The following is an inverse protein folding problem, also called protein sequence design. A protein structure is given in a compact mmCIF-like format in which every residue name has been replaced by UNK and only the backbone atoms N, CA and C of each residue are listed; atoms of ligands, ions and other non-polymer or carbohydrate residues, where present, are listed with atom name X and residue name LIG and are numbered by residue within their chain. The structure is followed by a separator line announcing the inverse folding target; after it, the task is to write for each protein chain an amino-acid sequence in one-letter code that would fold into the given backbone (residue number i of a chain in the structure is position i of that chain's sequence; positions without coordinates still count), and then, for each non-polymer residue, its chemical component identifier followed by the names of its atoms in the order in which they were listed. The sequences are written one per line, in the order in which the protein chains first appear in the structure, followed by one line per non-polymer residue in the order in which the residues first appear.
data_IF_980448885516
#
_entry.id   IF_980448885516
#
_cell.length_a   1.000
_cell.length_b   1.000
_cell.length_c   1.000
_cell.angle_alpha   90.00
_cell.angle_beta   90.00
_cell.angle_gamma   90.00
#
_symmetry.space_group_name_H-M   'P 1'
#
loop_
_entity.id
_entity.type
_entity.pdbx_description
1 polymer ?
#
# COMPACT_ATOMS: atom_id res chain seq x y z
N UNK A 1 -15.20 -0.61 -11.43
CA UNK A 1 -13.63 0.48 -11.33
C UNK A 1 -12.57 -0.02 -11.46
N UNK A 2 -11.99 -0.13 -13.01
CA UNK A 2 -10.90 -0.85 -12.58
C UNK A 2 -10.04 -0.17 -12.27
N UNK A 3 -9.62 -0.25 -10.75
CA UNK A 3 -8.09 0.02 -10.18
C UNK A 3 -7.05 -0.46 -11.11
N UNK A 4 -6.71 0.74 -12.03
CA UNK A 4 -5.70 1.17 -12.59
C UNK A 4 -4.67 0.65 -11.77
N UNK A 5 -3.59 -0.12 -12.10
CA UNK A 5 -2.18 -0.83 -11.67
C UNK A 5 -1.67 0.15 -10.76
N UNK A 6 -1.61 1.96 -11.67
CA UNK A 6 -1.15 3.29 -10.92
C UNK A 6 -1.77 3.26 -9.82
N UNK A 7 -2.84 3.38 -9.29
CA UNK A 7 -3.64 3.82 -8.18
C UNK A 7 -3.13 2.79 -6.55
N UNK A 8 -2.78 1.40 -6.65
CA UNK A 8 -2.03 1.21 -5.85
C UNK A 8 -0.79 1.98 -5.34
N UNK A 9 0.21 2.43 -6.25
CA UNK A 9 1.16 2.78 -6.31
C UNK A 9 1.05 4.36 -5.20
N UNK A 10 0.11 4.99 -6.27
CA UNK A 10 0.15 6.17 -5.76
C UNK A 10 -1.13 6.21 -4.46
N UNK A 11 -1.57 5.68 -4.02
CA UNK A 11 -1.78 5.19 -2.50
C UNK A 11 -1.25 5.01 -1.13
N UNK A 12 0.01 3.87 -1.83
CA UNK A 12 0.75 4.05 -0.89
C UNK A 12 1.59 5.16 -0.79
N UNK A 13 2.12 5.67 -1.37
CA UNK A 13 3.02 6.63 -1.63
C UNK A 13 2.61 8.15 -0.64
N UNK A 14 1.11 8.53 -1.05
CA UNK A 14 0.38 9.29 -0.73
C UNK A 14 0.13 9.18 1.34
N UNK A 15 0.04 8.02 1.42
CA UNK A 15 0.21 7.71 2.45
C UNK A 15 1.87 7.66 3.70
N UNK A 16 3.10 7.57 2.74
CA UNK A 16 4.00 7.51 2.98
C UNK A 16 4.39 6.40 4.63
N UNK A 17 5.43 6.55 5.12
CA UNK A 17 5.57 5.63 6.41
C UNK A 17 6.11 4.47 5.61
N UNK A 18 6.38 4.27 4.16
CA UNK A 18 7.16 3.10 3.78
C UNK A 18 8.58 3.31 3.05
N UNK A 19 9.58 2.62 3.31
CA UNK A 19 11.01 2.23 2.59
C UNK A 19 10.63 2.30 1.19
N UNK A 20 10.13 1.11 1.03
CA UNK A 20 9.99 0.61 -0.25
C UNK A 20 9.02 -0.25 -0.57
N UNK A 21 8.17 -0.67 -1.68
CA UNK A 21 6.83 -1.90 -2.30
C UNK A 21 8.14 -2.06 -3.54
N UNK A 22 6.72 -3.22 -3.33
CA UNK A 22 7.06 -3.95 -4.90
C UNK A 22 5.44 -4.56 -5.43
N UNK A 23 5.20 -4.66 -6.26
CA UNK A 23 3.80 -4.82 -6.85
C UNK A 23 3.59 -6.06 -7.39
N UNK A 24 2.74 -7.04 -7.38
CA UNK A 24 2.78 -7.95 -8.50
C UNK A 24 0.93 -8.11 -8.83
N UNK A 25 0.63 -8.10 -10.09
CA UNK A 25 -0.70 -7.40 -10.41
C UNK A 25 -1.32 -8.36 -10.57
N UNK A 26 -0.47 -9.91 -10.96
CA UNK A 26 -0.37 -10.64 -12.00
C UNK A 26 -1.18 -11.63 -10.43
N UNK A 27 -1.08 -11.51 -9.38
CA UNK A 27 -1.42 -12.38 -7.99
C UNK A 27 -1.97 -11.12 -7.38
N UNK A 28 -2.02 -10.15 -7.37
CA UNK A 28 -2.77 -9.00 -6.96
C UNK A 28 -2.53 -8.91 -5.29
N UNK A 29 -0.81 -9.15 -5.39
CA UNK A 29 -0.20 -9.13 -4.09
C UNK A 29 0.46 -7.76 -4.05
N UNK A 30 0.78 -7.03 -2.49
CA UNK A 30 1.70 -5.93 -2.56
C UNK A 30 3.22 -6.34 -1.61
N UNK A 31 4.32 -6.08 -1.55
CA UNK A 31 5.22 -5.93 -0.75
C UNK A 31 5.96 -5.40 -0.06
N UNK A 32 5.15 -4.59 1.02
CA UNK A 32 6.07 -3.56 1.21
C UNK A 32 7.06 -3.90 2.49
N UNK A 33 8.20 -3.19 2.42
CA UNK A 33 9.28 -2.58 3.35
C UNK A 33 8.72 -1.32 4.33
N UNK A 34 8.58 -1.64 5.37
CA UNK A 34 8.83 -0.77 6.45
C UNK A 34 9.76 0.39 6.72
N UNK A 35 9.88 1.63 7.72
CA UNK A 35 10.96 1.92 7.55
C UNK A 35 12.18 1.67 9.02
N UNK A 36 11.20 0.15 9.23
CA UNK A 36 12.32 -0.59 10.54
C UNK A 36 12.65 -1.67 9.61
N UNK A 37 12.54 -1.85 7.92
CA UNK A 37 13.02 -2.72 7.06
C UNK A 37 12.59 -4.30 7.39
N UNK A 38 11.29 -3.96 8.55
CA UNK A 38 10.10 -5.34 8.57
C UNK A 38 9.68 -5.55 7.11
N UNK A 39 9.12 -6.66 6.19
CA UNK A 39 8.64 -6.93 5.53
C UNK A 39 7.49 -7.65 5.45
N UNK A 40 6.28 -7.27 4.46
CA UNK A 40 4.89 -7.34 5.02
C UNK A 40 4.44 -7.80 3.67
N UNK A 41 3.70 -8.71 3.23
CA UNK A 41 3.11 -9.22 2.04
C UNK A 41 1.40 -8.56 2.63
N UNK A 42 1.01 -8.16 1.64
CA UNK A 42 -0.97 -7.80 1.71
C UNK A 42 -1.60 -8.11 0.15
N UNK A 43 -2.79 -8.11 0.72
CA UNK A 43 -3.27 -8.65 -0.81
C UNK A 43 -3.60 -6.99 -1.37
N UNK A 44 -3.93 -6.55 -2.33
CA UNK A 44 -5.06 -5.42 -2.53
C UNK A 44 -6.10 -4.94 -2.20
N UNK A 45 -6.72 -5.88 -1.38
CA UNK A 45 -7.99 -5.69 -0.48
C UNK A 45 -7.34 -5.16 1.05
N UNK A 46 -6.34 -6.01 1.02
CA UNK A 46 -5.91 -5.40 2.21
C UNK A 46 -4.73 -4.11 2.41
N UNK A 47 -3.87 -3.82 1.59
CA UNK A 47 -3.86 -2.59 1.35
C UNK A 47 -4.42 -1.56 0.84
N UNK A 48 -5.70 -1.27 0.15
CA UNK A 48 -6.52 -0.36 0.10
C UNK A 48 -7.23 -0.15 1.54
N UNK A 49 -7.89 -1.29 2.26
CA UNK A 49 -8.26 -1.13 3.89
C UNK A 49 -6.99 -0.44 4.88
N UNK A 50 -5.57 -0.71 4.49
CA UNK A 50 -4.78 0.29 5.67
C UNK A 50 -4.47 1.09 4.68
N UNK A 51 -4.73 1.94 3.62
CA UNK A 51 -4.47 2.80 3.39
C UNK A 51 -5.61 4.19 3.82
N UNK A 52 -6.64 3.61 3.72
CA UNK A 52 -7.99 4.09 4.39
C UNK A 52 -7.66 4.35 5.30
N UNK A 53 -7.15 3.54 6.67
CA UNK A 53 -7.05 3.52 7.82
C UNK A 53 -5.57 4.65 8.21
N UNK A 54 -4.80 4.59 7.72
CA UNK A 54 -3.54 5.22 7.26
C UNK A 54 -4.04 7.19 7.30
N UNK A 55 -5.02 7.11 6.33
CA UNK A 55 -5.80 8.55 5.91
C UNK A 55 -6.18 8.95 7.27
N UNK A 56 -7.42 7.95 7.31
CA UNK A 56 -7.70 8.69 9.02
C UNK A 56 -6.96 8.96 9.76
N UNK A 57 -6.04 8.75 10.34
CA UNK A 57 -4.78 9.06 11.27
C UNK A 57 -4.17 10.19 11.05
N UNK A 58 -4.19 10.65 9.76
CA UNK A 58 -2.92 11.69 9.40
C UNK A 58 -4.20 12.86 9.66
N UNK A 59 -5.26 12.73 9.64
CA UNK A 59 -6.31 13.87 9.46
C UNK A 59 -6.76 14.19 10.43
N UNK A 60 -5.83 14.42 12.01
CA UNK A 60 -5.74 14.76 13.46
C UNK A 60 -4.74 15.82 14.06
#
# INVERSE_FOLDING_TARGET
MRITATAIADLIDRVGGVYSYSIDYDSRRVFLTTMSGERVEMTFDDILRWVVEQMKRTVH
#
